data_IF_237984999470
#
_entry.id   IF_237984999470
#
_cell.length_a   1.000
_cell.length_b   1.000
_cell.length_c   1.000
_cell.angle_alpha   90.00
_cell.angle_beta   90.00
_cell.angle_gamma   90.00
#
_symmetry.space_group_name_H-M   'P 1'
#
loop_
_entity.id
_entity.type
_entity.pdbx_description
1 polymer ?
#
# COMPACT_ATOMS: atom_id res chain seq x y z
N UNK A 1 20.43 -7.62 33.53
CA UNK A 1 19.10 -7.25 34.21
C UNK A 1 18.09 -6.44 33.91
N UNK A 2 18.74 -5.21 33.49
CA UNK A 2 17.84 -3.98 32.55
C UNK A 2 17.54 -4.36 31.49
N UNK A 3 17.74 -4.89 30.28
CA UNK A 3 17.03 -5.75 28.93
C UNK A 3 16.02 -6.02 29.63
N UNK A 4 15.97 -7.03 30.47
CA UNK A 4 14.74 -7.83 30.84
C UNK A 4 13.64 -7.40 31.82
N UNK A 5 14.11 -6.21 32.55
CA UNK A 5 12.96 -4.71 32.91
C UNK A 5 12.30 -4.15 32.02
N UNK A 6 13.29 -4.07 30.99
CA UNK A 6 12.70 -2.58 30.12
C UNK A 6 12.05 -3.36 29.34
N UNK A 7 11.69 -4.88 28.46
CA UNK A 7 10.64 -6.00 27.95
C UNK A 7 9.35 -6.29 28.36
N UNK A 8 9.88 -6.20 30.22
CA UNK A 8 8.50 -6.42 30.94
C UNK A 8 7.69 -5.00 30.98
N UNK A 9 8.16 -4.00 31.02
CA UNK A 9 7.87 -2.53 31.28
C UNK A 9 6.83 -2.26 29.57
N UNK A 10 7.72 -2.52 28.06
CA UNK A 10 7.36 -2.69 27.21
C UNK A 10 6.32 -3.50 26.81
N UNK A 11 5.86 -4.52 27.54
CA UNK A 11 5.09 -5.61 27.42
C UNK A 11 3.43 -5.14 28.03
N UNK A 12 3.90 -4.34 29.34
CA UNK A 12 2.62 -3.80 30.61
C UNK A 12 2.47 -2.37 29.34
N UNK A 13 2.51 -2.21 28.48
CA UNK A 13 2.63 -0.80 28.35
C UNK A 13 1.38 -1.27 27.00
N UNK A 14 1.80 -2.37 26.01
CA UNK A 14 1.52 -2.92 24.88
C UNK A 14 -0.25 -3.43 25.35
N UNK A 15 -0.35 -3.74 26.38
CA UNK A 15 -1.44 -4.30 27.58
C UNK A 15 -2.40 -2.95 27.64
N UNK A 16 -1.64 -1.87 28.50
CA UNK A 16 -2.36 -0.58 28.43
C UNK A 16 -3.03 -0.09 27.21
N UNK A 17 -2.15 0.33 26.36
CA UNK A 17 -2.51 0.58 25.34
C UNK A 17 -3.67 -0.29 24.29
N UNK A 18 -3.55 -1.05 24.22
CA UNK A 18 -5.14 -2.27 23.72
C UNK A 18 -6.52 -1.93 24.38
N UNK A 19 -5.94 -2.54 26.13
CA UNK A 19 -7.01 -1.86 26.83
C UNK A 19 -7.92 -0.62 26.96
N UNK A 20 -7.38 0.32 26.81
CA UNK A 20 -7.30 1.71 26.61
C UNK A 20 -8.09 2.27 24.86
N UNK A 21 -7.63 1.55 23.76
CA UNK A 21 -8.24 1.34 22.84
C UNK A 21 -9.69 0.45 22.88
N UNK A 22 -9.88 -0.46 23.35
CA UNK A 22 -10.68 -1.58 23.25
C UNK A 22 -12.19 -0.91 24.41
N UNK A 23 -11.50 -0.13 25.54
CA UNK A 23 -12.82 0.67 26.15
C UNK A 23 -13.97 1.81 24.93
N UNK A 24 -13.18 1.72 23.76
CA UNK A 24 -13.83 2.99 22.96
C UNK A 24 -14.41 4.33 24.03
N UNK A 25 -13.51 4.69 25.06
CA UNK A 25 -13.53 5.98 25.60
C UNK A 25 -12.75 7.22 25.32
N UNK A 26 -12.34 8.31 24.65
CA UNK A 26 -11.74 9.64 25.02
C UNK A 26 -10.57 9.16 25.54
N UNK A 27 -9.08 8.77 25.14
CA UNK A 27 -8.09 8.45 26.28
C UNK A 27 -7.84 9.35 26.93
N UNK A 28 -7.97 10.41 27.20
CA UNK A 28 -8.02 11.42 28.35
C UNK A 28 -8.15 11.10 29.89
N UNK A 29 -10.16 10.76 28.79
CA UNK A 29 -10.58 9.79 30.26
C UNK A 29 -10.59 8.57 30.86
N UNK A 30 -9.94 7.92 29.86
CA UNK A 30 -9.21 6.74 30.14
C UNK A 30 -8.23 6.53 30.91
N UNK A 31 -7.33 7.42 30.62
CA UNK A 31 -6.13 8.12 31.75
C UNK A 31 -5.97 8.40 33.11
N UNK A 32 -6.86 9.20 32.80
CA UNK A 32 -7.64 10.07 34.20
C UNK A 32 -8.25 8.84 35.33
N UNK A 33 -9.05 7.95 34.85
CA UNK A 33 -9.88 6.43 35.43
C UNK A 33 -8.67 5.54 35.83
N UNK A 34 -7.50 5.03 34.83
CA UNK A 34 -7.12 3.92 35.16
C UNK A 34 -5.65 5.08 36.01
N UNK A 35 -5.08 5.69 36.06
CA UNK A 35 -4.47 6.74 37.15
C UNK A 35 -2.68 6.72 36.14
N UNK A 36 -3.43 6.50 34.69
CA UNK A 36 -2.05 6.66 33.82
C UNK A 36 -1.76 8.14 33.59
N UNK A 37 -0.77 8.40 33.34
CA UNK A 37 -0.13 10.02 32.69
C UNK A 37 -0.37 10.08 30.97
N UNK A 38 -1.16 10.79 30.62
CA UNK A 38 -1.61 11.03 29.21
C UNK A 38 -0.81 11.44 28.52
N UNK A 39 0.67 12.07 28.61
CA UNK A 39 2.08 12.28 27.97
C UNK A 39 2.66 11.00 28.37
N UNK A 40 2.73 9.99 29.13
CA UNK A 40 3.58 8.41 29.42
C UNK A 40 2.65 7.99 28.36
N UNK A 41 1.33 7.91 28.13
CA UNK A 41 0.56 7.27 27.19
C UNK A 41 1.05 7.28 25.58
N UNK A 42 0.64 9.09 25.39
CA UNK A 42 1.16 8.80 24.23
C UNK A 42 2.60 8.66 23.59
N UNK A 43 3.67 8.73 24.73
CA UNK A 43 5.17 8.44 24.77
C UNK A 43 4.94 6.87 24.22
N UNK A 44 4.60 6.09 24.68
CA UNK A 44 4.45 4.52 24.70
C UNK A 44 3.79 4.18 23.37
N UNK A 45 2.60 5.10 23.57
CA UNK A 45 1.91 4.57 22.13
C UNK A 45 2.79 5.05 20.53
N UNK A 46 3.53 5.90 20.83
CA UNK A 46 4.39 5.97 19.49
C UNK A 46 5.24 4.92 19.38
N UNK A 47 6.19 5.01 20.93
CA UNK A 47 7.19 4.35 20.95
C UNK A 47 6.99 2.89 19.75
N UNK A 48 6.26 2.17 20.84
CA UNK A 48 5.64 0.62 20.31
C UNK A 48 4.87 1.14 18.86
N UNK A 49 4.22 2.00 18.32
CA UNK A 49 4.21 2.29 16.72
C UNK A 49 5.38 2.28 15.99
N UNK A 50 6.58 2.75 16.67
CA UNK A 50 7.71 2.95 16.05
C UNK A 50 8.91 1.58 15.71
N UNK A 51 8.43 0.88 17.12
CA UNK A 51 8.55 -0.33 17.34
C UNK A 51 8.52 -1.18 16.19
N UNK A 52 7.05 -1.48 16.44
CA UNK A 52 6.03 -2.41 15.18
C UNK A 52 6.42 -1.93 13.67
N UNK A 53 6.75 -0.61 13.46
CA UNK A 53 6.68 -0.03 11.97
C UNK A 53 8.89 -0.65 11.83
N UNK A 54 9.50 -0.90 12.77
CA UNK A 54 11.00 -1.04 12.84
C UNK A 54 10.97 -2.72 12.81
N UNK A 55 9.84 -3.46 13.50
CA UNK A 55 9.54 -4.67 13.19
C UNK A 55 9.11 -5.85 11.88
N UNK A 56 7.89 -4.34 11.20
CA UNK A 56 7.68 -4.75 9.78
C UNK A 56 8.85 -4.81 8.91
N UNK A 57 9.55 -3.32 9.41
CA UNK A 57 10.70 -3.37 8.56
C UNK A 57 11.81 -4.32 8.73
N UNK A 58 11.78 -5.04 10.22
CA UNK A 58 12.92 -6.37 10.68
C UNK A 58 12.54 -7.39 9.49
N UNK A 59 11.56 -7.41 8.83
CA UNK A 59 10.90 -8.44 7.19
C UNK A 59 11.39 -7.81 6.49
N UNK A 60 12.53 -7.04 6.07
CA UNK A 60 13.44 -6.82 4.98
C UNK A 60 14.19 -8.04 4.41
N UNK A 61 13.55 -8.38 3.60
CA UNK A 61 13.80 -9.80 2.76
C UNK A 61 15.88 -9.60 2.06
N UNK A 62 15.41 -8.08 1.99
CA UNK A 62 16.85 -7.77 1.87
C UNK A 62 17.73 -6.76 2.32
N UNK A 63 18.48 -7.45 3.95
CA UNK A 63 18.56 -6.36 4.80
C UNK A 63 20.21 -5.62 4.17
N UNK A 64 21.00 -6.58 3.52
CA UNK A 64 22.04 -6.16 2.59
C UNK A 64 22.12 -5.49 1.73
N UNK A 65 20.32 -5.10 1.31
CA UNK A 65 20.58 -3.66 -0.31
C UNK A 65 20.01 -2.71 0.63
N UNK A 66 20.05 -2.39 2.26
CA UNK A 66 19.25 -1.05 3.39
C UNK A 66 20.71 -0.24 3.39
N UNK A 67 20.55 1.15 2.85
CA UNK A 67 21.11 2.78 2.52
C UNK A 67 21.95 2.20 1.69
N UNK A 68 22.18 0.95 0.47
CA UNK A 68 23.09 0.92 -0.75
C UNK A 68 23.24 1.74 -1.54
N UNK A 69 24.04 2.19 -2.07
CA UNK A 69 23.98 3.56 -3.24
C UNK A 69 23.82 2.64 -4.61
N UNK A 70 22.74 1.24 -4.70
CA UNK A 70 22.47 0.78 -5.61
C UNK A 70 22.71 0.90 -7.25
N UNK A 71 21.80 2.40 -7.05
CA UNK A 71 21.86 2.61 -8.52
C UNK A 71 23.05 3.32 -8.91
N UNK A 72 24.04 3.88 -8.47
CA UNK A 72 25.46 4.49 -8.62
C UNK A 72 26.39 3.20 -8.92
N UNK A 73 26.55 1.72 -8.09
CA UNK A 73 26.71 0.57 -8.01
C UNK A 73 26.57 0.29 -9.00
N UNK A 74 25.60 0.03 -9.77
CA UNK A 74 25.14 -0.46 -11.07
C UNK A 74 25.08 0.50 -12.30
N UNK A 75 25.41 1.10 -12.02
CA UNK A 75 25.81 2.38 -13.07
C UNK A 75 27.80 2.55 -13.56
N UNK A 76 28.01 2.50 -12.17
CA UNK A 76 29.32 2.13 -12.41
C UNK A 76 29.88 0.55 -13.04
N UNK A 77 28.89 -0.57 -12.84
CA UNK A 77 29.04 -1.58 -13.53
C UNK A 77 28.67 -1.86 -14.80
N UNK A 78 27.89 -1.63 -14.75
CA UNK A 78 27.02 -1.63 -16.60
C UNK A 78 27.77 -0.51 -17.00
N UNK A 79 27.96 0.67 -16.92
CA UNK A 79 28.50 2.15 -18.19
C UNK A 79 27.46 2.59 -18.34
N UNK A 80 26.27 2.53 -17.91
CA UNK A 80 25.02 2.76 -18.49
C UNK A 80 23.75 3.33 -17.68
N UNK A 81 23.28 4.82 -18.02
CA UNK A 81 22.21 5.14 -16.55
C UNK A 81 21.23 4.00 -16.24
N UNK A 82 20.86 3.81 -15.20
CA UNK A 82 20.27 3.42 -14.25
C UNK A 82 19.11 3.86 -13.17
N UNK A 83 18.04 3.55 -13.51
CA UNK A 83 17.01 3.82 -12.74
C UNK A 83 15.80 3.31 -11.77
N UNK A 84 16.02 3.68 -10.69
CA UNK A 84 15.07 2.89 -9.73
C UNK A 84 13.74 2.92 -9.26
N UNK A 85 12.71 2.57 -9.62
CA UNK A 85 11.55 2.81 -9.40
C UNK A 85 10.43 1.59 -8.80
N UNK A 86 9.68 1.67 -8.06
CA UNK A 86 8.81 0.60 -7.41
C UNK A 86 8.14 -0.25 -8.29
N UNK A 87 8.73 -1.30 -7.98
CA UNK A 87 7.71 -2.61 -9.16
C UNK A 87 6.40 -2.31 -10.06
N UNK A 88 5.63 -2.02 -9.49
CA UNK A 88 4.19 -1.60 -9.45
C UNK A 88 4.05 -0.38 -10.39
N UNK A 89 4.98 0.37 -10.44
CA UNK A 89 5.20 1.99 -11.21
C UNK A 89 5.67 1.29 -12.73
N UNK A 90 6.57 -0.01 -12.64
CA UNK A 90 6.75 -0.67 -14.14
C UNK A 90 5.36 -1.40 -14.76
N UNK A 91 4.98 -2.08 -13.73
CA UNK A 91 3.63 -2.67 -14.05
C UNK A 91 2.59 -1.99 -14.84
N UNK A 92 2.03 -1.13 -13.60
CA UNK A 92 0.69 -0.42 -14.32
C UNK A 92 1.36 0.05 -16.19
N UNK A 93 2.51 0.84 -15.68
CA UNK A 93 2.91 1.87 -17.52
C UNK A 93 3.13 0.62 -18.11
N UNK A 94 3.71 -0.36 -18.12
CA UNK A 94 3.74 -1.84 -19.14
C UNK A 94 2.52 -2.02 -19.38
N UNK A 95 1.49 -2.09 -19.12
CA UNK A 95 0.10 -2.40 -19.22
C UNK A 95 -0.71 -1.09 -20.29
N UNK A 96 -0.36 0.15 -19.43
CA UNK A 96 -0.71 1.26 -20.48
C UNK A 96 -0.34 1.15 -21.98
N UNK A 97 1.20 0.99 -21.87
CA UNK A 97 2.11 1.28 -22.94
C UNK A 97 1.45 -0.23 -23.99
N UNK A 98 1.30 -1.53 -23.60
CA UNK A 98 0.93 -2.46 -24.34
C UNK A 98 -0.71 -2.43 -24.95
N UNK A 99 -1.13 -1.86 -24.16
CA UNK A 99 -2.73 -2.05 -24.33
C UNK A 99 -3.46 -0.50 -25.31
N UNK A 100 -2.06 0.68 -25.42
CA UNK A 100 -2.12 1.88 -26.28
C UNK A 100 -3.05 3.24 -25.63
N UNK A 101 -3.14 2.57 -24.77
CA UNK A 101 -4.09 3.16 -23.32
C UNK A 101 -3.47 5.15 -23.12
N UNK A 102 -2.86 5.76 -24.28
CA UNK A 102 -2.01 6.81 -23.60
C UNK A 102 -3.33 7.53 -23.34
N UNK A 103 -4.48 8.31 -23.27
CA UNK A 103 -4.88 9.19 -23.05
C UNK A 103 -6.15 8.86 -22.21
N UNK A 104 -5.80 7.16 -21.21
CA UNK A 104 -6.67 6.84 -20.30
C UNK A 104 -6.13 7.50 -18.95
N UNK A 105 -6.81 7.22 -17.56
CA UNK A 105 -6.34 7.25 -16.66
C UNK A 105 -6.76 5.83 -16.05
N UNK A 106 -4.76 4.93 -15.28
CA UNK A 106 -5.79 3.46 -15.26
C UNK A 106 -4.79 3.40 -13.69
N UNK A 107 -5.22 2.68 -13.16
CA UNK A 107 -4.74 2.24 -11.85
C UNK A 107 -4.98 0.62 -11.63
N UNK A 108 -4.04 0.22 -11.31
CA UNK A 108 -3.27 -1.29 -10.62
C UNK A 108 -3.51 -1.07 -9.18
N UNK A 109 -3.93 -1.83 -9.09
CA UNK A 109 -4.54 -2.07 -7.08
C UNK A 109 -3.62 -3.70 -7.31
N UNK A 110 -2.69 -4.09 -6.18
CA UNK A 110 -2.17 -5.34 -5.97
C UNK A 110 -2.64 -5.38 -4.50
N UNK A 111 -3.28 -6.60 -4.08
CA UNK A 111 -3.82 -7.07 -2.82
C UNK A 111 -3.22 -8.64 -2.78
N UNK A 112 -2.18 -8.40 -2.02
CA UNK A 112 -0.88 -9.81 -1.51
C UNK A 112 -1.99 -10.10 -0.58
N UNK A 113 -1.82 -11.59 0.43
CA UNK A 113 -2.22 -12.05 1.20
C UNK A 113 -1.21 -11.66 2.32
N UNK A 114 -1.65 -11.07 3.69
CA UNK A 114 -1.30 -10.86 4.70
C UNK A 114 -0.49 -9.21 4.69
N UNK A 115 -0.56 -8.74 3.44
CA UNK A 115 0.45 -7.35 3.32
C UNK A 115 -0.42 -6.38 2.67
N UNK A 116 0.16 -4.94 3.55
CA UNK A 116 -1.10 -4.20 3.08
C UNK A 116 -1.01 -4.23 1.30
N UNK A 117 -2.11 -3.36 0.90
CA UNK A 117 -2.59 -3.08 -0.36
C UNK A 117 -2.10 -1.98 -0.96
N UNK A 118 -1.14 -1.67 -2.21
CA UNK A 118 -0.73 -0.96 -2.77
C UNK A 118 -1.82 -0.54 -4.35
N UNK A 119 -1.35 0.89 -4.53
CA UNK A 119 -1.96 0.94 -5.80
C UNK A 119 -1.01 1.93 -7.11
N UNK A 120 -0.75 1.63 -8.11
CA UNK A 120 -0.19 2.57 -8.91
C UNK A 120 -0.95 3.02 -10.00
N UNK A 121 -1.16 4.63 -10.10
CA UNK A 121 -1.90 5.12 -11.42
C UNK A 121 -1.09 6.03 -12.37
N UNK A 122 -1.30 5.57 -13.71
CA UNK A 122 -0.83 6.07 -15.43
C UNK A 122 -1.60 7.27 -15.69
N UNK A 123 -1.42 8.62 -15.98
CA UNK A 123 -2.20 9.29 -16.84
C UNK A 123 -1.26 9.99 -17.93
N UNK A 124 -1.69 9.15 -19.20
CA UNK A 124 -0.58 10.38 -20.54
C UNK A 124 1.11 10.31 -20.34
N UNK A 125 0.89 8.65 -19.87
CA UNK A 125 2.36 8.18 -19.97
C UNK A 125 3.17 8.51 -18.43
N UNK A 126 2.65 9.61 -17.88
CA UNK A 126 2.59 10.20 -16.45
C UNK A 126 2.42 9.39 -14.98
N UNK A 127 3.39 9.17 -13.84
CA UNK A 127 3.19 8.32 -12.74
C UNK A 127 2.33 9.37 -12.12
N UNK A 128 1.63 8.99 -11.31
CA UNK A 128 0.98 9.54 -10.26
C UNK A 128 1.97 9.38 -8.67
N UNK A 129 2.89 9.46 -8.32
CA UNK A 129 3.71 9.06 -7.25
C UNK A 129 3.37 9.80 -5.99
N UNK A 130 2.63 11.08 -6.11
CA UNK A 130 2.87 11.80 -4.79
C UNK A 130 3.90 12.27 -4.00
N UNK A 131 4.10 13.24 -3.52
CA UNK A 131 5.28 14.00 -2.90
C UNK A 131 6.53 13.25 -2.22
N UNK A 132 5.74 11.91 -1.27
CA UNK A 132 6.96 11.14 -1.08
C UNK A 132 6.78 9.57 -1.89
N UNK A 133 6.05 9.45 -2.75
CA UNK A 133 6.08 8.21 -3.59
C UNK A 133 5.06 7.24 -2.56
N UNK A 134 3.99 7.83 -2.51
CA UNK A 134 2.67 7.70 -1.18
C UNK A 134 1.56 7.75 -2.27
N UNK A 135 1.48 7.82 -2.89
CA UNK A 135 -0.04 8.08 -4.09
C UNK A 135 -0.68 6.42 -4.07
N UNK A 136 -1.53 6.28 -3.56
CA UNK A 136 -1.91 5.30 -3.89
C UNK A 136 -2.14 4.08 -2.76
N UNK A 137 -1.03 4.25 -1.74
CA UNK A 137 -1.00 3.55 -0.60
C UNK A 137 -2.25 3.39 0.50
N UNK A 138 -3.51 2.80 -0.09
CA UNK A 138 -4.88 2.36 0.22
C UNK A 138 -4.82 1.59 0.97
N UNK A 139 -3.51 0.63 1.49
CA UNK A 139 -3.63 0.09 3.05
C UNK A 139 -3.76 0.79 4.17
N UNK A 140 -3.48 2.54 4.00
CA UNK A 140 -3.48 3.32 5.01
C UNK A 140 -4.74 4.49 4.77
N UNK A 141 -5.49 4.10 4.29
CA UNK A 141 -6.98 4.24 4.41
C UNK A 141 -7.40 4.17 5.79
N UNK A 142 -8.27 4.78 5.98
CA UNK A 142 -8.96 4.34 7.63
C UNK A 142 -10.40 3.86 7.34
N UNK A 143 -10.03 2.16 7.49
CA UNK A 143 -10.78 1.10 8.01
C UNK A 143 -11.61 0.83 9.38
N UNK A 144 -11.41 1.67 10.09
CA UNK A 144 -12.02 2.18 11.36
C UNK A 144 -11.35 0.62 12.23
N UNK A 145 -10.51 0.56 12.05
CA UNK A 145 -9.42 -0.69 12.58
C UNK A 145 -8.29 -0.28 12.78
N UNK A 146 -6.98 -1.13 13.79
CA UNK A 146 -5.90 -0.86 13.91
C UNK A 146 -5.01 -1.82 12.23
N UNK A 147 -3.57 -1.31 11.75
CA UNK A 147 -3.16 -1.89 10.98
C UNK A 147 -2.74 -3.35 11.57
N UNK A 148 -2.91 -3.76 12.35
CA UNK A 148 -2.29 -5.19 12.84
C UNK A 148 -3.85 -5.73 12.80
N UNK A 149 -5.12 -5.43 12.75
CA UNK A 149 -6.51 -6.01 12.88
C UNK A 149 -6.66 -6.06 10.88
N UNK A 150 -5.92 -4.93 10.58
CA UNK A 150 -6.35 -5.09 8.99
C UNK A 150 -5.47 -5.94 8.25
N UNK A 151 -4.09 -6.20 8.73
CA UNK A 151 -3.20 -7.28 8.28
C UNK A 151 -3.77 -8.56 8.18
N UNK A 152 -4.25 -8.81 9.82
CA UNK A 152 -4.70 -9.97 10.04
C UNK A 152 -6.03 -10.25 8.97
N UNK A 153 -6.64 -9.27 8.70
CA UNK A 153 -8.05 -9.58 7.71
C UNK A 153 -7.75 -9.48 6.37
N UNK A 154 -6.43 -9.27 5.60
CA UNK A 154 -5.91 -9.31 4.52
C UNK A 154 -5.70 -11.01 4.07
N UNK A 155 -6.75 -11.81 3.80
CA UNK A 155 -7.18 -13.00 3.60
C UNK A 155 -8.31 -13.31 3.20
N UNK A 156 -8.49 -14.15 2.46
CA UNK A 156 -9.89 -14.16 1.57
C UNK A 156 -10.65 -15.27 3.35
N UNK A 157 -11.77 -14.94 3.46
CA UNK A 157 -12.83 -13.85 2.26
C UNK A 157 -13.17 -12.35 3.11
N UNK A 158 -11.98 -12.69 4.39
CA UNK A 158 -12.23 -11.33 4.76
C UNK A 158 -11.34 -10.03 4.31
N UNK A 159 -10.69 -9.89 3.56
CA UNK A 159 -10.18 -9.10 3.17
C UNK A 159 -11.58 -7.92 2.23
N UNK A 160 -12.54 -8.53 1.26
CA UNK A 160 -13.36 -8.27 0.84
C UNK A 160 -13.95 -6.57 0.59
N UNK A 161 -14.37 -6.43 2.11
CA UNK A 161 -15.19 -4.87 2.83
C UNK A 161 -13.62 -3.66 2.82
N UNK A 162 -12.64 -4.48 2.47
CA UNK A 162 -10.94 -3.82 2.51
C UNK A 162 -10.92 -3.14 1.44
N UNK A 163 -11.31 -3.95 0.04
CA UNK A 163 -11.42 -4.21 -0.87
C UNK A 163 -12.17 -3.22 -2.10
N UNK A 164 -13.53 -3.04 -1.47
CA UNK A 164 -14.39 -2.36 -1.88
C UNK A 164 -14.67 -1.09 -1.27
N UNK A 165 -14.27 -0.64 -0.06
CA UNK A 165 -14.01 0.63 0.63
C UNK A 165 -12.89 1.11 -0.11
N UNK A 166 -11.91 0.55 -0.58
CA UNK A 166 -10.28 1.18 -1.12
C UNK A 166 -10.65 1.19 -2.63
N UNK A 167 -11.43 0.27 -3.15
CA UNK A 167 -12.12 0.27 -4.63
C UNK A 167 -13.23 1.98 -5.02
N UNK A 168 -13.97 1.68 -3.34
CA UNK A 168 -14.57 3.32 -3.49
C UNK A 168 -13.83 4.80 -3.80
N UNK A 169 -12.80 4.80 -2.86
CA UNK A 169 -12.33 5.94 -2.69
C UNK A 169 -11.19 5.94 -3.96
N UNK A 170 -10.55 4.99 -4.21
CA UNK A 170 -9.55 5.04 -5.63
C UNK A 170 -10.98 5.62 -6.91
N UNK A 171 -12.03 5.14 -7.13
CA UNK A 171 -13.07 5.82 -8.28
C UNK A 171 -13.22 7.24 -7.64
N UNK A 172 -13.54 7.41 -6.41
CA UNK A 172 -13.89 9.03 -6.09
C UNK A 172 -12.79 9.95 -6.14
N UNK A 173 -12.06 9.34 -5.94
CA UNK A 173 -10.26 10.57 -5.90
C UNK A 173 -10.04 10.79 -7.30
N UNK A 174 -9.80 9.83 -7.71
CA UNK A 174 -8.64 9.46 -9.66
C UNK A 174 -9.72 9.44 -10.28
N UNK A 175 -11.19 8.86 -10.41
CA UNK A 175 -11.94 8.71 -11.33
C UNK A 175 -11.78 8.17 -12.42
N UNK A 176 -10.54 7.06 -12.62
CA UNK A 176 -9.91 6.28 -13.44
C UNK A 176 -10.88 5.59 -14.88
N UNK A 177 -10.24 5.27 -15.57
CA UNK A 177 -10.92 5.01 -16.78
C UNK A 177 -10.99 3.52 -16.68
N UNK A 178 -10.22 3.16 -15.86
CA UNK A 178 -9.75 1.42 -15.63
C UNK A 178 -8.98 1.36 -14.25
N UNK A 179 -9.69 0.48 -13.60
CA UNK A 179 -9.29 -0.14 -12.01
C UNK A 179 -8.92 -1.58 -12.46
N UNK A 180 -7.64 -1.88 -12.54
CA UNK A 180 -6.87 -3.51 -12.70
C UNK A 180 -6.84 -4.36 -11.10
N UNK A 181 -7.03 -5.33 -11.25
CA UNK A 181 -6.73 -5.91 -9.98
C UNK A 181 -5.96 -7.01 -10.10
N UNK A 182 -5.05 -7.14 -8.98
CA UNK A 182 -3.93 -8.67 -9.27
C UNK A 182 -3.71 -8.90 -7.73
N UNK A 183 -3.23 -10.01 -7.56
CA UNK A 183 -3.16 -10.55 -6.26
C UNK A 183 -3.80 -11.76 -5.66
N UNK A 184 -2.97 -12.19 -4.63
CA UNK A 184 -3.58 -13.45 -4.40
C UNK A 184 -5.32 -13.55 -3.27
N UNK A 185 -5.41 -12.07 -3.23
CA UNK A 185 -6.81 -11.99 -2.45
C UNK A 185 -8.10 -12.08 -3.35
N UNK A 186 -7.55 -11.74 -4.65
CA UNK A 186 -8.40 -11.90 -5.61
C UNK A 186 -8.47 -12.96 -6.52
N UNK A 187 -9.87 -13.03 -7.08
CA UNK A 187 -10.11 -13.96 -8.80
C UNK A 187 -11.17 -12.89 -9.65
N UNK A 188 -11.00 -13.37 -10.61
CA UNK A 188 -11.71 -12.96 -11.60
C UNK A 188 -13.54 -12.31 -11.25
N UNK A 189 -13.65 -13.54 -10.59
CA UNK A 189 -15.33 -14.11 -10.55
C UNK A 189 -15.60 -13.18 -8.86
N UNK A 190 -14.62 -12.19 -8.00
CA UNK A 190 -15.09 -11.34 -7.52
C UNK A 190 -15.04 -10.34 -7.84
N UNK A 191 -14.91 -9.80 -8.89
CA UNK A 191 -15.03 -8.19 -9.58
C UNK A 191 -16.47 -8.15 -9.80
N UNK A 192 -17.48 -8.96 -10.36
CA UNK A 192 -19.16 -8.86 -10.35
C UNK A 192 -19.60 -8.64 -9.13
N UNK A 193 -18.63 -9.08 -7.68
CA UNK A 193 -19.29 -8.85 -6.66
C UNK A 193 -18.78 -6.99 -6.08
N UNK A 194 -17.73 -6.86 -6.01
CA UNK A 194 -17.07 -5.55 -5.73
C UNK A 194 -17.67 -4.33 -6.58
N UNK A 195 -17.94 -4.80 -7.67
CA UNK A 195 -18.72 -3.62 -8.50
C UNK A 195 -20.01 -3.49 -8.18
N UNK A 196 -21.18 -4.34 -8.21
CA UNK A 196 -22.05 -4.51 -7.40
C UNK A 196 -22.10 -3.67 -6.29
N UNK A 197 -20.71 -3.69 -5.24
CA UNK A 197 -21.00 -3.63 -3.93
C UNK A 197 -20.55 -1.50 -4.58
N UNK A 198 -20.18 -1.37 -5.28
CA UNK A 198 -19.19 -0.49 -5.33
C UNK A 198 -20.41 0.86 -6.23
N UNK A 199 -21.30 0.01 -6.32
CA UNK A 199 -22.58 0.85 -7.32
C UNK A 199 -23.88 1.49 -6.49
N UNK A 200 -23.54 0.66 -4.97
CA UNK A 200 -24.23 1.14 -3.71
C UNK A 200 -24.15 2.52 -3.59
N UNK A 201 -22.92 3.57 -3.65
CA UNK A 201 -22.49 4.89 -3.56
C UNK A 201 -22.08 5.79 -4.79
N UNK A 202 -21.58 4.70 -5.78
CA UNK A 202 -20.87 5.38 -7.00
C UNK A 202 -21.73 5.14 -8.46
N UNK A 203 -22.21 6.12 -9.01
CA UNK A 203 -23.02 5.86 -10.05
C UNK A 203 -22.76 5.81 -11.41
N UNK A 204 -22.94 4.74 -12.20
CA UNK A 204 -22.79 4.14 -13.38
C UNK A 204 -21.77 5.10 -14.14
N UNK A 205 -22.15 6.40 -14.54
CA UNK A 205 -21.51 6.56 -15.05
C UNK A 205 -20.03 7.37 -14.72
N UNK A 206 -19.79 7.27 -13.26
CA UNK A 206 -18.48 6.94 -12.96
C UNK A 206 -18.01 6.10 -12.64
N UNK A 207 -18.33 4.68 -12.90
CA UNK A 207 -17.67 2.92 -12.77
C UNK A 207 -16.57 2.78 -13.64
N UNK A 208 -15.59 2.33 -13.38
CA UNK A 208 -14.14 2.51 -14.61
C UNK A 208 -14.66 0.89 -14.94
N UNK A 209 -14.18 0.46 -16.01
CA UNK A 209 -13.81 -0.65 -16.57
C UNK A 209 -13.07 -1.48 -15.02
N UNK A 210 -13.64 -2.89 -14.75
CA UNK A 210 -13.10 -3.81 -13.51
C UNK A 210 -12.41 -4.69 -14.47
N UNK A 211 -10.64 -4.86 -14.00
CA UNK A 211 -9.93 -5.78 -15.26
C UNK A 211 -8.99 -7.10 -14.29
N UNK A 212 -9.27 -7.83 -14.14
CA UNK A 212 -8.43 -8.62 -13.20
C UNK A 212 -7.07 -9.28 -14.34
N UNK A 213 -6.24 -9.14 -13.61
CA UNK A 213 -4.47 -9.03 -14.44
C UNK A 213 -4.03 -10.26 -13.08
N UNK A 214 -4.56 -11.94 -13.78
CA UNK A 214 -3.91 -12.81 -13.14
C UNK A 214 -2.08 -12.93 -12.69
N UNK A 215 -1.51 -12.29 -13.41
CA UNK A 215 -0.29 -11.79 -12.88
C UNK A 215 0.60 -10.80 -13.90
N UNK A 216 1.46 -10.50 -13.44
CA UNK A 216 1.59 -8.37 -13.63
C UNK A 216 3.38 -8.65 -14.48
N UNK A 217 4.04 -10.21 -14.72
CA UNK A 217 5.21 -9.97 -14.81
C UNK A 217 5.75 -10.25 -16.76
N UNK A 218 4.77 -10.08 -16.79
CA UNK A 218 5.21 -9.40 -18.85
C UNK A 218 4.77 -8.24 -18.63
N UNK A 219 3.88 -7.23 -17.79
CA UNK A 219 3.54 -5.86 -18.09
C UNK A 219 4.88 -5.20 -17.47
N UNK A 220 5.53 -6.41 -16.68
CA UNK A 220 6.59 -5.60 -15.75
C UNK A 220 7.61 -5.62 -16.40
N UNK A 221 7.79 -6.78 -17.09
CA UNK A 221 9.40 -6.55 -18.34
C UNK A 221 9.19 -5.54 -19.47
N UNK A 222 7.66 -5.33 -20.04
CA UNK A 222 7.38 -3.96 -20.85
C UNK A 222 7.60 -3.15 -19.90
N UNK A 223 7.18 -2.67 -18.70
CA UNK A 223 7.11 -1.56 -18.34
C UNK A 223 8.63 -1.02 -18.38
N UNK A 224 9.63 -2.14 -17.79
CA UNK A 224 10.95 -1.85 -17.38
C UNK A 224 11.74 -1.02 -18.83
N UNK A 225 11.34 -2.30 -20.18
CA UNK A 225 11.58 -2.24 -21.34
C UNK A 225 11.42 -0.69 -21.77
N UNK A 226 9.63 -0.28 -21.63
CA UNK A 226 9.47 1.45 -22.55
C UNK A 226 10.18 2.43 -21.74
N UNK A 227 10.48 2.37 -20.75
CA UNK A 227 10.63 2.74 -19.33
C UNK A 227 11.92 3.31 -20.24
N UNK A 228 13.03 2.21 -20.38
CA UNK A 228 14.74 2.69 -20.84
C UNK A 228 14.58 3.33 -22.55
N UNK A 229 13.71 2.72 -23.08
CA UNK A 229 13.67 2.85 -24.60
C UNK A 229 12.87 4.43 -24.30
N UNK A 230 11.58 5.32 -23.72
CA UNK A 230 11.33 6.55 -23.43
C UNK A 230 12.25 7.42 -23.48
N UNK A 231 13.14 6.75 -22.32
CA UNK A 231 14.38 7.72 -21.45
C UNK A 231 15.61 7.75 -22.68
N UNK A 232 15.83 6.43 -23.47
CA UNK A 232 16.71 6.66 -24.32
C UNK A 232 16.58 7.84 -25.84
N UNK A 233 15.32 7.68 -25.92
CA UNK A 233 14.38 8.56 -26.74
C UNK A 233 14.35 10.13 -26.61
N UNK A 234 14.08 10.47 -25.59
CA UNK A 234 13.96 11.60 -24.46
C UNK A 234 15.48 12.52 -24.16
N UNK A 235 16.72 11.80 -25.14
CA UNK A 235 17.54 12.68 -25.02
C UNK A 235 18.03 14.18 -25.66
N UNK A 236 16.94 15.15 -25.49
CA UNK A 236 16.88 16.55 -26.23
C UNK A 236 16.16 17.57 -25.30
#
# INVERSE_FOLDING_TARGET
MEKRAMAVREEQWLQTIAAAKQSGQPIKVWCAEYGVSVSSFYKWQRKTRDSLLAEEKAEIQFQELENLPLQSLLEEKFQLPVFLANDMHYKVYGYCRQEGLSDQIVTLANYPSGVLPGTATVHKGVLLAGRNLFAGMVGFLDYGMSLEQQIQRLHRPDAEPLIIQASIALISILNPHKLLFTGDLLQESDLGRIRTACRRCIPEEYMPDFVFIPSTDYYYQMGMYWTAMDRKDGTT
#
